data_IF_411766661428
#
_entry.id   IF_411766661428
#
_cell.length_a   1.000
_cell.length_b   1.000
_cell.length_c   1.000
_cell.angle_alpha   90.00
_cell.angle_beta   90.00
_cell.angle_gamma   90.00
#
_symmetry.space_group_name_H-M   'P 1'
#
loop_
_entity.id
_entity.type
_entity.pdbx_description
1 polymer ?
#
# COMPACT_ATOMS: atom_id res chain seq x y z
N UNK A 1 60.45 -3.24 1.11
CA UNK A 1 59.28 -3.67 0.95
C UNK A 1 58.37 -4.89 1.52
N UNK A 2 57.41 -4.68 2.97
CA UNK A 2 56.47 -5.70 3.50
C UNK A 2 55.26 -5.55 2.33
N UNK A 3 55.69 -7.02 2.08
CA UNK A 3 54.25 -7.75 1.45
C UNK A 3 53.54 -7.69 2.64
N UNK A 4 52.59 -7.43 2.48
CA UNK A 4 50.80 -7.64 3.52
C UNK A 4 50.73 -8.96 3.43
N UNK A 5 50.54 -9.74 4.45
CA UNK A 5 50.22 -10.99 4.53
C UNK A 5 48.97 -11.31 3.95
N UNK A 6 48.98 -12.33 3.33
CA UNK A 6 47.71 -12.68 2.56
C UNK A 6 45.86 -13.47 2.92
N UNK A 7 46.46 -13.48 4.34
CA UNK A 7 45.34 -13.71 4.92
C UNK A 7 44.54 -12.01 5.38
N UNK A 8 45.09 -11.43 5.27
CA UNK A 8 44.51 -9.19 5.70
C UNK A 8 44.16 -9.13 4.17
N UNK A 9 44.46 -10.20 2.75
CA UNK A 9 43.83 -9.68 2.06
C UNK A 9 42.93 -10.17 1.20
N UNK A 10 43.07 -11.55 2.01
CA UNK A 10 41.89 -12.09 2.08
C UNK A 10 40.23 -11.88 2.55
N UNK A 11 40.79 -11.13 3.74
CA UNK A 11 39.92 -10.31 4.82
C UNK A 11 39.57 -9.36 4.41
N UNK A 12 40.13 -8.30 3.86
CA UNK A 12 39.69 -6.85 2.96
C UNK A 12 38.52 -7.17 1.42
N UNK A 13 39.11 -8.26 0.93
CA UNK A 13 38.47 -8.73 -0.13
C UNK A 13 37.32 -9.31 -0.10
N UNK A 14 37.69 -10.01 1.14
CA UNK A 14 35.74 -10.82 1.59
C UNK A 14 35.03 -9.68 2.49
N UNK A 15 35.75 -8.71 2.79
CA UNK A 15 34.71 -7.77 3.46
C UNK A 15 33.93 -6.46 2.11
N UNK A 16 34.78 -6.28 1.35
CA UNK A 16 34.35 -4.97 0.44
C UNK A 16 33.28 -5.81 0.04
N UNK A 17 33.38 -6.83 -0.83
CA UNK A 17 32.25 -7.34 -1.74
C UNK A 17 31.03 -7.54 -1.37
N UNK A 18 30.58 -7.98 0.26
CA UNK A 18 29.09 -8.15 0.63
C UNK A 18 28.98 -6.67 1.53
N UNK A 19 30.20 -5.64 1.24
CA UNK A 19 29.71 -3.65 1.38
C UNK A 19 29.07 -3.21 0.67
N UNK A 20 29.81 -3.76 -0.87
CA UNK A 20 29.57 -3.07 -2.07
C UNK A 20 27.96 -3.64 -2.50
N UNK A 21 27.37 -4.75 -2.56
CA UNK A 21 26.61 -5.61 -2.38
C UNK A 21 25.52 -5.46 -1.58
N UNK A 22 25.70 -4.87 -0.39
CA UNK A 22 24.61 -4.31 0.68
C UNK A 22 24.30 -2.63 -0.14
N UNK A 23 25.44 -1.91 -0.39
CA UNK A 23 25.21 -0.71 -0.79
C UNK A 23 24.67 -0.55 -1.88
N UNK A 24 24.77 -1.57 -3.07
CA UNK A 24 24.30 -1.53 -4.38
C UNK A 24 22.49 -1.88 -4.30
N UNK A 25 22.26 -2.19 -3.13
CA UNK A 25 20.60 -2.20 -2.42
C UNK A 25 19.97 -1.09 -2.31
N UNK A 26 20.71 -0.15 -2.22
CA UNK A 26 20.17 1.28 -2.00
C UNK A 26 19.76 1.91 -3.01
N UNK A 27 20.85 1.87 -4.13
CA UNK A 27 20.60 1.94 -5.37
C UNK A 27 19.34 1.44 -6.63
N UNK A 28 19.12 0.31 -5.87
CA UNK A 28 17.55 -0.37 -6.44
C UNK A 28 16.65 0.05 -6.06
N UNK A 29 15.63 0.51 -6.97
CA UNK A 29 14.51 1.52 -6.51
C UNK A 29 13.16 0.59 -6.76
N UNK A 30 12.70 0.10 -5.78
CA UNK A 30 11.54 -1.29 -6.20
C UNK A 30 10.09 0.16 -5.51
N UNK A 31 8.78 0.07 -6.38
CA UNK A 31 7.67 0.46 -5.78
C UNK A 31 7.19 0.35 -4.62
N UNK A 32 6.61 0.74 -3.69
CA UNK A 32 6.38 0.21 -2.45
C UNK A 32 5.14 1.49 -2.49
N UNK A 33 3.73 0.46 -1.45
CA UNK A 33 2.57 1.21 -1.79
C UNK A 33 2.54 1.36 -0.10
N UNK A 34 2.34 2.78 0.63
CA UNK A 34 3.03 3.44 1.39
C UNK A 34 1.29 4.07 2.06
N UNK A 35 0.95 3.68 2.92
CA UNK A 35 -0.53 3.49 4.17
C UNK A 35 0.58 4.59 5.00
N UNK A 36 0.13 6.10 5.13
CA UNK A 36 1.02 6.82 6.58
C UNK A 36 -0.71 7.68 6.67
N UNK A 37 -0.57 8.04 8.35
CA UNK A 37 -0.71 9.10 8.97
C UNK A 37 -0.45 10.79 8.57
N UNK A 38 -0.80 11.55 8.14
CA UNK A 38 -0.50 12.72 7.79
C UNK A 38 0.38 13.41 8.83
N UNK A 39 -0.49 13.17 9.94
CA UNK A 39 0.02 13.56 11.49
C UNK A 39 1.09 12.88 11.94
N UNK A 40 1.27 11.98 12.14
CA UNK A 40 2.14 10.80 12.70
C UNK A 40 3.70 10.67 12.16
N UNK A 41 4.01 11.96 10.97
CA UNK A 41 5.20 11.50 10.37
C UNK A 41 5.73 10.44 9.91
N UNK A 42 5.38 9.14 10.11
CA UNK A 42 5.81 7.97 9.59
C UNK A 42 4.44 7.11 9.37
N UNK A 43 5.09 6.04 8.46
CA UNK A 43 4.28 5.13 7.44
C UNK A 43 3.93 4.29 8.79
N UNK A 44 2.21 3.96 8.67
CA UNK A 44 1.61 2.96 9.48
C UNK A 44 1.56 1.85 9.15
N UNK A 45 1.83 1.48 7.61
CA UNK A 45 2.29 0.42 6.62
C UNK A 45 2.58 0.48 5.65
N UNK A 46 3.38 -0.67 5.19
CA UNK A 46 4.22 -0.52 3.83
C UNK A 46 4.11 -1.88 3.11
N UNK A 47 3.88 -2.01 1.93
CA UNK A 47 3.78 -3.19 0.80
C UNK A 47 4.65 -3.03 -0.13
N UNK A 48 5.73 -4.26 -0.04
CA UNK A 48 6.12 -3.99 -1.85
C UNK A 48 5.04 -4.65 -2.71
N UNK A 49 5.02 -3.53 -3.78
CA UNK A 49 4.22 -3.62 -4.77
C UNK A 49 4.79 -3.99 -6.32
N UNK A 50 4.13 -4.57 -7.37
CA UNK A 50 4.64 -3.89 -8.37
C UNK A 50 3.28 -3.04 -9.31
N UNK A 51 3.58 -2.60 -10.99
CA UNK A 51 2.72 -2.37 -11.74
C UNK A 51 1.71 -3.48 -11.91
N UNK A 52 0.22 -3.63 -12.44
CA UNK A 52 -0.82 -4.71 -12.74
C UNK A 52 -1.02 -5.27 -11.17
N UNK A 53 -0.37 -5.14 -9.78
CA UNK A 53 -0.73 -5.74 -9.05
C UNK A 53 -2.42 -4.81 -8.41
N UNK A 54 -3.26 -5.64 -7.97
CA UNK A 54 -4.33 -5.20 -7.14
C UNK A 54 -4.22 -4.59 -5.56
N UNK A 55 -4.99 -3.97 -5.11
CA UNK A 55 -5.32 -3.93 -3.91
C UNK A 55 -6.74 -3.06 -3.43
N UNK A 56 -7.31 -3.84 -3.03
CA UNK A 56 -8.98 -3.58 -2.22
C UNK A 56 -8.77 -2.89 -1.12
N UNK A 57 -9.17 -1.60 -1.38
CA UNK A 57 -9.89 -0.68 0.30
C UNK A 57 -11.34 -0.88 0.31
N UNK A 58 -11.55 -1.42 1.52
CA UNK A 58 -13.14 -1.37 2.13
C UNK A 58 -13.19 -0.58 3.00
N UNK A 59 -14.60 0.43 3.08
CA UNK A 59 -15.07 0.94 4.47
C UNK A 59 -16.44 0.70 4.62
N UNK A 60 -17.17 0.67 6.05
CA UNK A 60 -18.26 0.70 6.47
C UNK A 60 -18.98 2.16 6.09
N UNK A 61 -19.97 2.11 5.29
CA UNK A 61 -20.61 3.47 5.26
C UNK A 61 -21.24 4.09 5.73
N UNK A 62 -21.53 5.02 6.29
CA UNK A 62 -21.86 6.09 7.45
C UNK A 62 -23.34 5.84 7.32
N UNK A 63 -24.09 6.21 6.29
CA UNK A 63 -25.62 5.98 5.68
C UNK A 63 -25.91 4.78 5.71
N UNK A 64 -25.47 4.20 5.11
CA UNK A 64 -26.37 2.96 4.61
C UNK A 64 -25.97 1.64 5.40
N UNK A 65 -24.61 1.98 6.18
CA UNK A 65 -23.57 1.15 7.17
C UNK A 65 -23.47 -0.19 7.07
N UNK A 66 -23.93 -0.10 5.12
CA UNK A 66 -23.04 -1.16 4.38
C UNK A 66 -21.81 -1.13 4.28
N UNK A 67 -20.51 -2.01 3.76
CA UNK A 67 -19.30 -2.11 3.60
C UNK A 67 -19.57 -1.69 1.50
N UNK A 68 -18.31 -1.05 1.45
CA UNK A 68 -18.12 -0.61 0.27
C UNK A 68 -16.68 -1.05 0.17
N UNK A 69 -16.66 -1.93 -1.36
CA UNK A 69 -14.86 -2.15 -1.69
C UNK A 69 -14.91 -1.38 -2.98
N UNK A 70 -13.65 -0.64 -3.12
CA UNK A 70 -12.58 -0.36 -4.27
C UNK A 70 -11.73 -0.99 -4.77
N UNK A 71 -11.88 -1.78 -5.88
CA UNK A 71 -10.78 -2.55 -6.21
C UNK A 71 -9.75 -1.28 -7.17
N UNK A 72 -8.42 -1.36 -6.71
CA UNK A 72 -7.82 -0.70 -7.69
C UNK A 72 -6.85 -1.34 -8.34
N UNK A 73 -6.31 -0.78 -9.27
CA UNK A 73 -5.04 -1.51 -10.21
C UNK A 73 -3.55 -0.32 -10.00
N UNK A 74 -2.85 -0.80 -9.74
CA UNK A 74 -1.22 0.43 -9.37
C UNK A 74 -0.63 0.28 -11.17
N UNK A 75 -0.77 1.28 -11.30
CA UNK A 75 -0.02 1.86 -12.80
C UNK A 75 1.08 1.89 -13.06
N UNK A 76 1.99 1.84 -13.95
CA UNK A 76 3.23 1.88 -13.84
C UNK A 76 3.82 2.90 -13.72
N UNK A 77 2.87 4.77 -13.25
CA UNK A 77 3.74 5.38 -12.55
C UNK A 77 3.26 5.53 -11.32
N UNK A 78 3.05 4.46 -10.75
CA UNK A 78 2.21 4.53 -9.43
C UNK A 78 0.48 4.97 -8.72
N UNK A 79 0.39 5.84 -9.50
CA UNK A 79 -1.02 6.13 -9.92
C UNK A 79 -1.78 4.73 -9.58
N UNK A 80 -3.63 5.09 -9.68
CA UNK A 80 -4.26 3.98 -9.01
C UNK A 80 -5.62 4.30 -9.98
N UNK A 81 -5.53 3.07 -10.74
CA UNK A 81 -6.76 2.81 -11.49
C UNK A 81 -7.77 2.10 -11.02
N UNK A 82 -9.00 3.39 -10.71
CA UNK A 82 -10.46 1.94 -9.93
C UNK A 82 -10.79 1.24 -10.81
N UNK A 83 -10.58 -0.04 -10.57
CA UNK A 83 -11.64 -0.82 -11.56
C UNK A 83 -12.55 -1.41 -11.16
N UNK A 84 -13.60 -1.44 -9.87
CA UNK A 84 -14.46 -1.92 -9.81
C UNK A 84 -15.09 -1.57 -7.92
N UNK A 85 -15.81 -1.00 -7.94
CA UNK A 85 -16.78 -0.37 -6.41
C UNK A 85 -17.69 -1.41 -6.24
N UNK A 86 -17.70 -1.84 -5.29
CA UNK A 86 -19.14 -2.77 -4.95
C UNK A 86 -19.64 -2.47 -3.73
N UNK A 87 -20.61 -2.67 -3.48
CA UNK A 87 -21.66 -2.22 -2.54
C UNK A 87 -22.78 -3.16 -2.75
N UNK A 88 -23.59 -3.18 -0.99
CA UNK A 88 -25.09 -3.46 -1.10
C UNK A 88 -25.65 -3.05 -1.56
N UNK A 89 -26.07 -1.55 -0.97
CA UNK A 89 -27.53 -1.06 -1.93
C UNK A 89 -26.87 0.28 -2.17
N UNK A 90 -27.48 0.91 -3.39
CA UNK A 90 -27.53 2.32 -3.64
C UNK A 90 -27.39 3.40 -2.28
N UNK A 91 -26.56 4.79 -2.44
CA UNK A 91 -27.28 5.72 -1.50
C UNK A 91 -25.89 6.85 -1.69
N UNK A 92 -26.38 7.72 -1.02
CA UNK A 92 -25.73 9.07 -0.70
C UNK A 92 -24.42 9.02 -1.07
N UNK A 93 -23.13 9.26 -1.98
CA UNK A 93 -21.81 9.09 -2.32
C UNK A 93 -21.49 7.87 -2.84
N UNK A 94 -22.83 6.85 -3.41
CA UNK A 94 -22.26 6.13 -3.82
C UNK A 94 -22.23 6.07 -5.43
N UNK A 95 -21.43 5.09 -6.32
CA UNK A 95 -21.79 5.62 -7.64
C UNK A 95 -23.48 5.25 -8.28
N UNK A 96 -24.01 6.39 -8.66
CA UNK A 96 -25.48 6.16 -9.28
C UNK A 96 -25.81 5.14 -11.04
N UNK A 97 -26.47 4.49 -11.02
CA UNK A 97 -25.84 3.88 -12.83
C UNK A 97 -26.36 4.68 -13.55
N UNK A 98 -25.28 4.82 -14.75
CA UNK A 98 -25.36 6.02 -15.76
C UNK A 98 -25.23 4.89 -16.76
N UNK A 99 -26.14 5.58 -18.14
CA UNK A 99 -25.99 5.06 -19.40
C UNK A 99 -24.39 5.15 -20.01
N UNK A 100 -24.12 3.78 -20.32
CA UNK A 100 -22.64 3.45 -21.05
C UNK A 100 -21.62 2.86 -19.54
N UNK A 101 -22.12 3.10 -18.52
CA UNK A 101 -20.96 2.23 -17.49
C UNK A 101 -21.74 0.95 -17.70
N UNK A 102 -20.60 -0.13 -16.68
CA UNK A 102 -21.18 -1.36 -16.35
C UNK A 102 -21.75 -1.63 -15.27
N UNK A 103 -22.46 -2.04 -15.09
CA UNK A 103 -23.24 -2.21 -14.07
C UNK A 103 -23.41 -4.03 -13.77
N UNK A 104 -23.27 -4.73 -12.33
CA UNK A 104 -23.25 -6.15 -12.02
C UNK A 104 -24.14 -6.83 -11.18
N UNK A 105 -25.06 -7.08 -10.92
CA UNK A 105 -25.56 -7.36 -9.77
C UNK A 105 -24.93 -9.04 -9.71
N UNK A 106 -24.03 -9.13 -8.80
CA UNK A 106 -23.27 -10.92 -8.34
C UNK A 106 -22.87 -10.98 -7.09
N UNK A 107 -23.63 -12.28 -6.46
CA UNK A 107 -23.06 -12.16 -4.78
C UNK A 107 -24.05 -11.26 -3.58
N UNK A 108 -25.15 -10.90 -3.92
CA UNK A 108 -25.83 -9.52 -3.17
C UNK A 108 -25.34 -8.62 -3.11
N UNK A 109 -24.31 -7.99 -4.22
CA UNK A 109 -23.69 -6.95 -4.12
C UNK A 109 -23.61 -6.30 -5.42
N UNK A 110 -23.72 -4.75 -5.86
CA UNK A 110 -24.07 -4.07 -6.44
C UNK A 110 -22.44 -3.96 -7.40
N UNK A 111 -21.90 -4.18 -8.57
CA UNK A 111 -20.93 -4.09 -8.84
C UNK A 111 -20.53 -2.90 -9.77
N UNK A 112 -19.76 -1.36 -9.53
CA UNK A 112 -19.88 -0.46 -10.70
C UNK A 112 -18.66 -0.77 -11.17
N UNK A 113 -18.06 -0.81 -12.30
CA UNK A 113 -16.78 -0.09 -13.40
C UNK A 113 -16.91 0.89 -14.09
N UNK A 114 -16.41 1.63 -13.64
CA UNK A 114 -15.98 3.54 -13.95
C UNK A 114 -14.96 3.13 -15.20
N UNK A 115 -15.73 3.63 -16.42
CA UNK A 115 -14.90 3.85 -18.00
C UNK A 115 -13.07 4.10 -17.53
N UNK A 116 -12.92 5.07 -16.48
CA UNK A 116 -11.39 5.70 -16.41
C UNK A 116 -11.70 6.30 -15.55
N UNK A 117 -11.38 6.15 -13.91
CA UNK A 117 -11.01 6.90 -12.97
C UNK A 117 -9.42 6.04 -12.17
N UNK A 118 -9.16 7.52 -12.47
CA UNK A 118 -7.10 7.55 -11.99
C UNK A 118 -6.80 8.44 -11.05
N UNK A 119 -6.29 7.66 -9.58
CA UNK A 119 -6.06 8.73 -8.97
C UNK A 119 -4.62 8.69 -8.25
N UNK A 120 -3.78 9.69 -8.18
CA UNK A 120 -2.13 9.49 -7.98
C UNK A 120 -1.89 8.83 -6.38
N UNK A 121 -2.99 9.34 -5.65
CA UNK A 121 -3.55 8.92 -4.14
C UNK A 121 -4.39 8.74 -4.24
N UNK A 122 -4.76 8.11 -2.74
CA UNK A 122 -5.92 8.15 -1.71
C UNK A 122 -5.64 8.80 -0.56
N UNK A 123 -6.48 9.90 -0.49
CA UNK A 123 -6.67 10.08 0.86
C UNK A 123 -8.33 10.05 1.54
N UNK A 124 -8.12 9.70 2.87
CA UNK A 124 -9.53 9.35 2.85
C UNK A 124 -8.85 9.46 5.11
N UNK A 125 -10.40 10.12 5.30
CA UNK A 125 -10.27 10.40 6.86
C UNK A 125 -10.87 9.10 6.89
N UNK A 126 -10.25 8.61 7.97
CA UNK A 126 -10.73 7.35 9.07
C UNK A 126 -11.38 7.17 10.45
N UNK A 127 -12.34 6.59 11.04
CA UNK A 127 -12.90 6.38 12.09
C UNK A 127 -12.89 5.10 12.52
N UNK A 128 -12.59 4.97 14.01
CA UNK A 128 -13.33 3.58 14.27
C UNK A 128 -14.40 2.55 13.90
N UNK A 129 -14.96 3.46 13.68
CA UNK A 129 -16.24 3.09 13.08
C UNK A 129 -16.46 2.41 11.42
N UNK A 130 -15.87 3.17 10.56
CA UNK A 130 -15.73 3.35 9.77
C UNK A 130 -14.93 1.86 9.07
N UNK A 131 -14.34 1.04 9.78
CA UNK A 131 -13.69 -0.24 9.74
C UNK A 131 -12.75 0.51 8.35
N UNK A 132 -11.74 1.20 8.05
CA UNK A 132 -11.20 0.96 7.07
C UNK A 132 -10.78 -0.46 6.82
N UNK A 133 -10.40 -1.02 5.92
CA UNK A 133 -9.42 -2.15 5.43
C UNK A 133 -8.51 -2.44 4.57
N UNK A 134 -7.77 -2.37 4.43
CA UNK A 134 -6.50 -2.52 3.20
C UNK A 134 -6.18 -3.88 3.22
N UNK A 135 -6.68 -4.49 1.89
CA UNK A 135 -5.81 -5.98 1.80
C UNK A 135 -5.20 -5.97 0.14
N UNK A 136 -4.14 -6.15 0.46
CA UNK A 136 -3.36 -6.23 -0.63
C UNK A 136 -2.48 -7.30 -0.38
N UNK A 137 -2.10 -8.45 -1.53
CA UNK A 137 -1.46 -9.23 -1.33
C UNK A 137 -1.93 -10.42 -0.89
N UNK A 138 -3.23 -10.91 -0.59
CA UNK A 138 -3.83 -11.43 0.66
C UNK A 138 -3.91 -10.95 2.15
N UNK A 139 -2.69 -10.23 2.23
CA UNK A 139 -2.69 -9.29 3.51
C UNK A 139 -4.08 -8.40 3.90
N UNK A 140 -4.75 -8.49 4.99
CA UNK A 140 -5.89 -7.68 5.49
C UNK A 140 -5.22 -6.99 6.55
N UNK A 141 -5.67 -5.55 6.40
CA UNK A 141 -4.93 -4.44 7.79
C UNK A 141 -6.19 -3.66 8.10
N UNK A 142 -6.79 -3.89 9.06
CA UNK A 142 -7.52 -2.86 10.13
C UNK A 142 -7.09 -1.72 10.11
N UNK A 143 -7.08 -0.64 9.49
CA UNK A 143 -6.31 0.74 9.10
C UNK A 143 -6.86 1.75 10.32
N UNK A 144 -8.65 1.22 10.70
CA UNK A 144 -8.93 2.48 11.59
C UNK A 144 -8.54 1.92 13.24
N UNK A 145 -8.03 0.55 13.29
CA UNK A 145 -7.29 0.21 14.69
C UNK A 145 -5.99 0.72 14.70
N UNK A 146 -5.57 1.51 13.81
CA UNK A 146 -3.92 2.13 13.83
C UNK A 146 -3.86 3.20 14.07
N UNK A 147 -4.95 3.98 14.09
CA UNK A 147 -5.02 5.66 13.38
C UNK A 147 -6.00 6.04 14.76
N UNK A 148 -5.32 7.28 15.00
CA UNK A 148 -6.66 8.45 15.78
C UNK A 148 -7.82 8.27 14.96
N UNK A 149 -8.93 8.69 15.90
CA UNK A 149 -10.28 8.80 15.33
C UNK A 149 -10.46 10.32 14.44
N UNK A 150 -10.91 10.50 13.08
CA UNK A 150 -10.73 11.39 12.22
C UNK A 150 -9.77 11.74 11.76
N UNK A 151 -8.22 10.59 11.83
CA UNK A 151 -6.99 10.87 11.18
C UNK A 151 -7.19 11.26 9.62
N UNK A 152 -6.33 11.75 9.01
CA UNK A 152 -6.31 11.97 7.50
C UNK A 152 -5.23 10.95 7.05
N UNK A 153 -5.99 9.79 5.81
CA UNK A 153 -4.63 8.90 6.01
C UNK A 153 -4.49 8.62 4.28
N UNK A 154 -3.41 9.24 4.03
CA UNK A 154 -2.74 9.06 2.67
C UNK A 154 -2.27 7.43 1.86
N UNK A 155 -2.71 7.07 1.00
CA UNK A 155 -2.72 5.88 0.65
C UNK A 155 -1.59 5.97 -0.80
N UNK A 156 -0.43 5.70 -1.13
CA UNK A 156 0.37 6.50 -2.46
C UNK A 156 1.53 4.96 -2.69
N UNK A 157 1.90 5.31 -3.90
CA UNK A 157 3.09 4.36 -4.03
C UNK A 157 4.08 5.45 -4.51
N UNK A 158 5.25 4.92 -4.03
CA UNK A 158 6.37 5.69 -3.89
C UNK A 158 7.80 4.29 -4.62
N UNK A 159 8.48 4.92 -5.31
CA UNK A 159 9.63 4.45 -5.93
C UNK A 159 11.12 3.95 -4.62
N UNK A 160 10.97 3.65 -3.65
CA UNK A 160 11.48 3.50 -2.38
C UNK A 160 13.06 2.70 -2.90
N UNK A 161 14.42 3.01 -2.11
CA UNK A 161 15.19 1.71 -2.37
C UNK A 161 15.04 0.81 -1.50
N UNK A 162 15.54 -0.51 -2.19
CA UNK A 162 15.18 -1.92 -1.74
C UNK A 162 15.79 -1.96 -0.36
N UNK A 163 17.42 -1.35 -0.17
CA UNK A 163 17.86 -0.93 0.89
C UNK A 163 17.21 -0.42 1.82
N UNK A 164 16.20 0.69 1.74
CA UNK A 164 15.74 1.14 2.89
C UNK A 164 14.19 0.94 3.50
N UNK A 165 13.65 0.06 2.29
CA UNK A 165 12.25 -0.85 2.54
C UNK A 165 13.10 -2.00 3.36
N UNK A 166 13.29 -2.98 2.78
CA UNK A 166 13.82 -4.28 3.85
C UNK A 166 14.71 -3.11 5.38
N UNK A 167 15.04 -2.34 5.77
CA UNK A 167 14.94 -1.83 6.71
C UNK A 167 13.90 -2.01 7.57
N UNK A 168 12.97 -0.48 6.78
CA UNK A 168 11.53 -0.63 7.54
C UNK A 168 11.42 -2.19 8.24
N UNK A 169 10.80 -2.70 7.44
CA UNK A 169 10.72 -4.38 7.40
C UNK A 169 11.54 -4.68 8.80
N UNK A 170 12.23 -4.57 8.86
CA UNK A 170 12.70 -5.41 10.01
C UNK A 170 12.80 -4.57 11.29
N UNK A 171 12.93 -3.46 11.08
CA UNK A 171 12.61 -2.38 12.65
C UNK A 171 10.70 -2.72 12.97
N UNK A 172 10.18 -3.00 12.33
CA UNK A 172 8.42 -3.35 11.91
C UNK A 172 8.17 -4.62 13.10
N UNK A 173 9.17 -5.39 12.23
CA UNK A 173 9.22 -6.62 13.19
C UNK A 173 9.67 -6.93 14.48
N UNK A 174 10.56 -6.12 14.80
CA UNK A 174 11.19 -6.13 16.27
C UNK A 174 10.50 -5.10 17.13
N UNK A 175 9.64 -4.03 16.25
CA UNK A 175 8.57 -3.39 17.41
C UNK A 175 7.81 -4.28 17.82
N UNK A 176 7.06 -5.33 16.95
CA UNK A 176 6.01 -6.22 17.30
C UNK A 176 6.15 -7.49 18.32
N UNK A 177 7.86 -7.35 18.82
CA UNK A 177 8.07 -8.74 19.29
C UNK A 177 8.50 -8.10 20.91
N UNK A 178 8.03 -6.54 21.14
CA UNK A 178 8.44 -6.56 22.70
C UNK A 178 6.88 -5.98 22.74
#
# INVERSE_FOLDING_TARGET
MARLPRWISRALVGGVIPTLLAGALFFVRVPVLIVDDVRADQAILTFQVRPGERFVLSYRHSVTQGLVFGTFAIEGDGSFLLKETAFASPGPGLPEPHPGEEYQISGGLIRHRPREARFPELSVFVHPFTEHTLVVKGESVNISEKVAAGALVKIRVEAQSLGRWGLQKIGAVLSRAR
#
